data_IF_995512853564
#
_entry.id   IF_995512853564
#
_cell.length_a   1.000
_cell.length_b   1.000
_cell.length_c   1.000
_cell.angle_alpha   90.00
_cell.angle_beta   90.00
_cell.angle_gamma   90.00
#
_symmetry.space_group_name_H-M   'P 1'
#
loop_
_entity.id
_entity.type
_entity.pdbx_description
1 polymer ?
#
# COMPACT_ATOMS: atom_id res chain seq x y z
N UNK A 1 -50.84 -40.06 37.23
CA UNK A 1 -49.86 -39.87 36.20
C UNK A 1 -49.16 -38.33 36.16
N UNK A 2 -48.14 -38.45 36.82
CA UNK A 2 -47.70 -36.91 36.89
C UNK A 2 -46.78 -36.75 35.61
N UNK A 3 -47.48 -35.63 34.72
CA UNK A 3 -46.83 -34.77 33.59
C UNK A 3 -45.34 -33.73 34.05
N UNK A 4 -44.12 -34.57 33.91
CA UNK A 4 -42.70 -33.44 34.31
C UNK A 4 -42.51 -32.61 32.73
N UNK A 5 -42.76 -31.32 32.77
CA UNK A 5 -42.73 -30.52 31.96
C UNK A 5 -40.98 -30.03 32.61
N UNK A 6 -40.15 -30.82 31.35
CA UNK A 6 -38.91 -30.04 31.42
C UNK A 6 -38.68 -28.67 30.04
N UNK A 7 -38.16 -27.34 31.16
CA UNK A 7 -37.81 -26.32 30.40
C UNK A 7 -36.38 -26.30 30.18
N UNK A 8 -36.09 -26.40 28.90
CA UNK A 8 -34.49 -26.71 28.23
C UNK A 8 -34.36 -25.23 28.01
N UNK A 9 -33.55 -24.50 28.78
CA UNK A 9 -32.79 -22.95 28.90
C UNK A 9 -31.86 -23.46 27.75
N UNK A 10 -32.45 -22.87 26.56
CA UNK A 10 -31.56 -22.91 25.34
C UNK A 10 -30.37 -21.57 26.33
N UNK A 11 -28.94 -21.50 26.69
CA UNK A 11 -28.26 -20.17 26.85
C UNK A 11 -27.77 -20.15 25.24
N UNK A 12 -27.98 -19.09 24.74
CA UNK A 12 -27.48 -18.86 23.41
C UNK A 12 -25.75 -17.82 23.98
N UNK A 13 -25.23 -18.70 24.05
CA UNK A 13 -23.42 -18.19 24.14
C UNK A 13 -23.20 -16.83 23.40
N UNK A 14 -23.46 -15.70 23.93
CA UNK A 14 -22.92 -14.34 23.08
C UNK A 14 -21.56 -14.84 23.12
N UNK A 15 -20.50 -15.34 21.92
CA UNK A 15 -19.52 -15.53 21.67
C UNK A 15 -19.26 -13.67 21.30
N UNK A 16 -18.63 -13.43 22.99
CA UNK A 16 -17.77 -12.22 22.44
C UNK A 16 -16.55 -11.81 21.83
N UNK A 17 -16.35 -11.85 20.56
CA UNK A 17 -15.21 -11.49 19.90
C UNK A 17 -14.36 -10.62 21.19
N UNK A 18 -13.38 -11.03 21.85
CA UNK A 18 -12.55 -10.15 22.62
C UNK A 18 -11.32 -9.38 21.05
N UNK A 19 -11.98 -8.16 21.30
CA UNK A 19 -11.28 -7.48 19.93
C UNK A 19 -9.74 -6.51 21.01
N UNK A 20 -9.15 -6.69 20.52
CA UNK A 20 -7.41 -6.32 20.89
C UNK A 20 -7.42 -5.23 19.81
N UNK A 21 -6.86 -3.89 20.98
CA UNK A 21 -6.18 -2.76 19.51
C UNK A 21 -5.67 -3.53 18.93
N UNK A 22 -5.94 -2.50 17.85
CA UNK A 22 -5.07 -2.96 16.33
C UNK A 22 -4.56 -1.22 16.33
N UNK A 23 -2.85 -0.83 15.99
CA UNK A 23 -2.46 -0.06 15.43
C UNK A 23 -0.97 -0.80 14.52
N UNK A 24 -1.34 -0.32 13.47
CA UNK A 24 0.04 -0.39 12.12
C UNK A 24 1.38 0.29 12.94
N UNK A 25 0.77 1.51 13.56
CA UNK A 25 1.96 2.74 14.14
C UNK A 25 2.31 1.95 15.36
N UNK A 26 1.76 0.86 15.97
CA UNK A 26 2.25 0.28 17.23
C UNK A 26 1.64 1.51 18.41
N UNK A 27 0.86 2.00 18.47
CA UNK A 27 0.53 3.25 19.10
C UNK A 27 -0.78 2.65 19.62
N UNK A 28 -0.72 2.80 21.65
CA UNK A 28 -2.05 2.85 22.04
C UNK A 28 -3.55 3.02 21.40
N UNK A 29 -3.89 2.00 21.30
CA UNK A 29 -5.58 1.94 20.85
C UNK A 29 -6.47 1.42 21.36
N UNK A 30 -8.25 1.76 21.65
CA UNK A 30 -8.70 1.03 22.42
C UNK A 30 -9.17 -0.03 21.52
N UNK A 31 -9.94 -1.09 21.96
CA UNK A 31 -10.70 -2.53 20.86
C UNK A 31 -11.19 -1.94 19.98
N UNK A 32 -11.92 -0.51 20.01
CA UNK A 32 -13.13 0.21 18.58
C UNK A 32 -12.32 0.58 17.51
N UNK A 33 -10.89 0.27 17.26
CA UNK A 33 -9.96 0.91 15.94
C UNK A 33 -9.17 -0.12 15.37
N UNK A 34 -9.64 0.27 14.02
CA UNK A 34 -8.11 -0.64 13.39
C UNK A 34 -7.64 0.40 12.78
N UNK A 35 -6.32 0.78 13.75
CA UNK A 35 -5.61 2.25 12.89
C UNK A 35 -4.66 1.76 12.25
N UNK A 36 -4.72 1.96 11.05
CA UNK A 36 -3.24 2.06 9.75
C UNK A 36 -2.80 3.60 9.80
N UNK A 37 -2.90 4.18 10.44
CA UNK A 37 -2.51 5.76 10.58
C UNK A 37 -1.52 5.51 11.71
N UNK A 38 -0.72 6.76 11.63
CA UNK A 38 -0.75 7.62 10.68
C UNK A 38 0.06 7.02 9.39
N UNK A 39 0.35 7.82 8.09
CA UNK A 39 1.30 7.20 6.51
C UNK A 39 1.32 6.11 6.58
N UNK A 40 0.19 5.39 6.36
CA UNK A 40 -0.27 3.95 6.38
C UNK A 40 0.61 3.11 5.18
N UNK A 41 0.40 4.38 3.78
CA UNK A 41 1.52 3.76 2.70
C UNK A 41 2.84 3.67 3.16
N UNK A 42 3.48 4.50 3.84
CA UNK A 42 4.86 4.64 4.15
C UNK A 42 5.08 2.93 4.75
N UNK A 43 3.81 2.97 5.91
CA UNK A 43 4.38 1.63 7.00
C UNK A 43 3.93 0.37 5.94
N UNK A 44 3.47 0.37 5.66
CA UNK A 44 2.39 -1.07 4.92
C UNK A 44 3.74 -1.14 3.75
N UNK A 45 4.50 -0.15 3.40
CA UNK A 45 5.94 -0.87 2.23
C UNK A 45 6.93 -0.77 3.63
N UNK A 46 7.22 -0.89 4.17
CA UNK A 46 8.26 -1.32 5.67
C UNK A 46 8.73 -2.52 5.21
N UNK A 47 7.55 -3.74 5.57
CA UNK A 47 7.66 -4.55 5.50
C UNK A 47 6.17 -5.60 4.84
N UNK A 48 6.09 -6.11 3.83
CA UNK A 48 7.30 -6.48 2.91
C UNK A 48 8.55 -4.59 2.26
N UNK A 49 9.14 -5.03 1.91
CA UNK A 49 9.69 -3.72 0.92
C UNK A 49 9.02 -3.45 -0.42
N UNK A 50 7.97 -2.71 -1.03
CA UNK A 50 8.09 -2.60 -2.38
C UNK A 50 8.88 -1.77 -2.95
N UNK A 51 9.47 -2.22 -4.04
CA UNK A 51 10.58 -0.92 -4.77
C UNK A 51 9.58 -0.01 -5.74
N UNK A 52 10.07 0.83 -5.68
CA UNK A 52 9.12 2.13 -6.29
C UNK A 52 8.76 1.91 -7.84
N UNK A 53 7.96 2.13 -7.99
CA UNK A 53 7.58 1.67 -9.76
C UNK A 53 7.73 0.06 -10.02
N UNK A 54 7.26 -0.78 -8.80
CA UNK A 54 6.95 -2.15 -8.95
C UNK A 54 5.65 -2.32 -10.06
N UNK A 55 5.48 -2.72 -10.92
CA UNK A 55 3.89 -3.38 -11.50
C UNK A 55 2.96 -3.52 -10.78
N UNK A 56 2.27 -2.80 -10.86
CA UNK A 56 0.37 -2.87 -10.23
C UNK A 56 0.90 -2.71 -8.93
N UNK A 57 1.31 -1.61 -8.59
CA UNK A 57 2.08 -1.35 -7.30
C UNK A 57 0.98 -0.72 -5.97
N UNK A 58 -0.30 -0.09 -6.76
CA UNK A 58 -1.70 0.09 -6.14
C UNK A 58 -2.10 -1.13 -5.80
N UNK A 59 -2.02 -2.49 -6.68
CA UNK A 59 -3.22 -3.73 -6.02
C UNK A 59 -2.16 -4.33 -5.31
N UNK A 60 -0.85 -4.01 -5.15
CA UNK A 60 0.02 -4.16 -3.95
C UNK A 60 -0.02 -4.10 -2.68
N UNK A 61 -0.09 -2.51 -2.70
CA UNK A 61 -0.54 -2.31 -1.14
C UNK A 61 -2.03 -2.32 -0.66
N UNK A 62 -3.52 -2.70 -1.78
CA UNK A 62 -4.29 -3.03 -1.72
C UNK A 62 -4.20 -3.81 -0.89
N UNK A 63 -3.48 -5.11 -1.52
CA UNK A 63 -3.66 -6.29 -0.86
C UNK A 63 -3.15 -6.51 0.47
N UNK A 64 -1.67 -6.07 1.08
CA UNK A 64 -0.35 -5.70 1.97
C UNK A 64 -1.68 -5.23 3.05
N UNK A 65 -2.12 -4.14 2.84
CA UNK A 65 -2.81 -3.35 3.72
C UNK A 65 -4.41 -4.59 3.88
N UNK A 66 -5.47 -4.94 2.69
CA UNK A 66 -6.34 -6.66 3.56
C UNK A 66 -5.91 -7.63 4.03
N UNK A 67 -4.46 -7.67 3.80
CA UNK A 67 -3.76 -9.07 4.79
C UNK A 67 -3.52 -8.23 6.15
N UNK A 68 -3.19 -7.07 6.07
CA UNK A 68 -3.09 -6.53 7.83
C UNK A 68 -4.81 -6.42 8.14
N UNK A 69 -5.50 -5.69 7.45
CA UNK A 69 -6.59 -5.55 8.46
C UNK A 69 -7.66 -7.19 8.43
N UNK A 70 -7.37 -8.25 7.38
CA UNK A 70 -7.89 -9.45 7.44
C UNK A 70 -7.52 -10.01 8.83
N UNK A 71 -6.31 -10.39 9.30
CA UNK A 71 -5.60 -10.83 10.06
C UNK A 71 -5.57 -10.20 11.68
N UNK A 72 -5.60 -8.73 11.35
CA UNK A 72 -5.28 -8.31 12.69
C UNK A 72 -6.90 -7.69 13.47
N UNK A 73 -8.11 -6.95 12.35
CA UNK A 73 -8.72 -6.12 12.54
C UNK A 73 -10.26 -7.26 12.96
N UNK A 74 -11.03 -6.64 13.54
CA UNK A 74 -12.45 -7.33 13.96
C UNK A 74 -13.62 -6.36 13.47
N UNK A 75 -15.34 -7.09 12.82
CA UNK A 75 -16.38 -6.01 12.68
C UNK A 75 -16.31 -5.04 13.90
N UNK A 76 -17.09 -4.41 13.33
CA UNK A 76 -17.73 -2.91 14.10
C UNK A 76 -16.21 -1.91 14.79
N UNK A 77 -14.89 -2.74 14.68
CA UNK A 77 -13.82 -1.72 14.37
C UNK A 77 -13.87 -0.57 13.63
N UNK A 78 -13.55 0.60 13.78
CA UNK A 78 -13.20 1.79 12.45
C UNK A 78 -12.05 1.89 12.30
N UNK A 79 -11.85 1.37 10.70
CA UNK A 79 -10.77 1.28 10.02
C UNK A 79 -10.58 2.67 10.28
N UNK A 80 -9.12 3.08 9.95
CA UNK A 80 -7.96 4.86 9.79
C UNK A 80 -7.24 4.36 8.66
N UNK A 81 -7.48 4.86 7.83
CA UNK A 81 -6.11 4.60 6.86
C UNK A 81 -5.97 6.46 6.52
N UNK A 82 -4.54 6.40 6.85
CA UNK A 82 -4.20 8.57 6.22
C UNK A 82 -2.91 8.49 5.60
N UNK A 83 -3.12 9.28 4.39
CA UNK A 83 -2.19 10.00 3.88
C UNK A 83 -1.99 11.26 4.14
N UNK A 84 -0.50 11.39 3.80
CA UNK A 84 -0.25 13.15 4.49
C UNK A 84 0.31 13.44 3.25
N UNK A 85 0.66 13.39 2.60
CA UNK A 85 0.58 14.01 1.31
C UNK A 85 -0.38 14.29 0.40
N UNK A 86 -1.53 13.69 0.47
CA UNK A 86 -2.94 12.94 -0.08
C UNK A 86 -2.96 12.74 -1.20
N UNK A 87 -1.76 12.14 -2.11
CA UNK A 87 -1.93 11.37 -3.58
C UNK A 87 -3.04 11.03 -3.74
N UNK A 88 -3.60 11.04 -5.11
CA UNK A 88 -3.95 10.05 -5.59
C UNK A 88 -3.44 8.76 -5.69
N UNK A 89 -2.34 7.94 -5.23
CA UNK A 89 -2.17 6.84 -5.43
C UNK A 89 -2.87 6.21 -4.10
N UNK A 90 -2.44 7.24 -2.51
CA UNK A 90 -3.40 6.96 -1.69
C UNK A 90 -4.85 6.59 -1.62
N UNK A 91 -5.32 7.78 -2.20
CA UNK A 91 -6.73 7.74 -2.34
C UNK A 91 -7.39 6.48 -3.73
N UNK A 92 -6.97 6.30 -4.44
CA UNK A 92 -7.31 4.71 -5.60
C UNK A 92 -7.24 4.03 -4.40
N UNK A 93 -5.78 3.79 -4.08
CA UNK A 93 -6.12 2.43 -3.10
C UNK A 93 -6.51 1.81 -1.70
N UNK A 94 -7.08 3.47 -0.92
CA UNK A 94 -7.56 4.12 0.06
C UNK A 94 -8.93 3.01 -0.09
N UNK A 95 -9.45 4.17 -1.00
CA UNK A 95 -10.72 3.62 -1.96
C UNK A 95 -11.31 2.49 -1.92
N UNK A 96 -9.97 1.33 -2.29
CA UNK A 96 -10.42 0.28 -2.92
C UNK A 96 -10.34 -0.30 -1.89
N UNK A 97 -9.77 -0.17 -0.70
CA UNK A 97 -9.36 -0.87 0.62
C UNK A 97 -10.64 -0.88 1.55
N UNK A 98 -10.85 0.64 1.54
CA UNK A 98 -12.59 0.66 2.43
C UNK A 98 -13.78 0.05 1.61
N UNK A 99 -13.94 0.23 0.52
CA UNK A 99 -14.91 -0.19 -0.31
C UNK A 99 -15.27 -1.85 -0.23
N UNK A 100 -14.01 -2.44 -0.03
CA UNK A 100 -13.82 -3.81 0.31
C UNK A 100 -14.16 -4.47 1.47
N UNK A 101 -13.96 -3.75 2.84
CA UNK A 101 -13.79 -4.13 4.06
C UNK A 101 -15.40 -2.97 4.65
N UNK A 102 -16.02 -2.35 4.16
CA UNK A 102 -16.77 -1.54 4.88
C UNK A 102 -18.34 -1.48 3.56
N UNK A 103 -19.20 -0.83 4.16
CA UNK A 103 -20.13 -0.46 3.11
C UNK A 103 -20.16 0.99 2.82
N UNK A 104 -20.28 1.12 1.68
CA UNK A 104 -19.46 2.23 0.90
C UNK A 104 -20.48 3.44 1.29
N UNK A 105 -21.72 3.59 1.90
CA UNK A 105 -22.72 4.38 2.22
C UNK A 105 -21.74 5.17 3.57
N UNK A 106 -21.32 4.32 4.23
CA UNK A 106 -19.83 4.78 5.48
C UNK A 106 -18.93 5.28 5.57
N UNK A 107 -18.19 5.11 4.29
CA UNK A 107 -17.05 5.50 4.21
C UNK A 107 -17.11 7.04 3.96
N UNK A 108 -16.16 7.59 4.92
CA UNK A 108 -16.28 9.16 5.38
C UNK A 108 -14.33 9.51 4.77
N UNK A 109 -14.18 10.14 3.57
CA UNK A 109 -13.46 10.94 3.57
C UNK A 109 -13.05 12.22 4.15
N UNK A 110 -12.31 12.40 5.31
CA UNK A 110 -12.02 13.85 5.92
C UNK A 110 -10.81 14.64 5.67
N UNK A 111 -10.83 15.72 5.60
CA UNK A 111 -9.08 16.82 5.35
C UNK A 111 -8.35 16.38 6.95
N UNK A 112 -7.24 16.13 6.48
CA UNK A 112 -6.29 15.80 7.52
C UNK A 112 -4.94 16.50 7.28
N UNK A 113 -5.04 17.61 6.12
CA UNK A 113 -3.64 18.47 6.35
C UNK A 113 -3.03 19.13 7.09
N UNK A 114 -1.84 19.51 7.08
CA UNK A 114 -0.84 20.12 7.94
C UNK A 114 -0.71 21.50 7.10
N UNK A 115 -0.01 22.44 7.65
CA UNK A 115 0.80 23.33 6.88
C UNK A 115 1.42 23.17 5.95
N UNK A 116 2.28 21.91 6.27
CA UNK A 116 3.58 21.89 4.86
C UNK A 116 3.07 20.68 3.98
N UNK A 117 1.69 20.15 4.24
CA UNK A 117 0.88 19.13 3.15
C UNK A 117 -0.68 19.51 3.72
N UNK A 118 -1.09 20.66 3.30
CA UNK A 118 -2.79 21.24 3.14
C UNK A 118 -3.63 19.80 2.87
N UNK A 119 -3.30 19.60 1.69
CA UNK A 119 -3.52 18.06 0.89
C UNK A 119 -4.25 17.03 1.31
N UNK A 120 -3.67 16.64 2.79
CA UNK A 120 -4.02 15.83 3.64
C UNK A 120 -4.73 14.75 3.80
N UNK A 121 -5.40 13.58 4.12
CA UNK A 121 -6.47 13.23 4.49
C UNK A 121 -6.48 12.11 5.01
N UNK A 122 -8.07 11.84 5.53
CA UNK A 122 -7.91 10.37 6.29
C UNK A 122 -9.30 9.76 5.46
N UNK A 123 -9.38 8.41 5.37
CA UNK A 123 -10.55 7.69 5.49
C UNK A 123 -10.78 7.00 6.79
N UNK A 124 -12.08 7.62 6.70
CA UNK A 124 -12.54 6.53 8.05
C UNK A 124 -13.88 5.76 7.95
N UNK A 125 -14.26 4.33 8.07
CA UNK A 125 -15.25 3.78 8.16
C UNK A 125 -15.48 2.67 9.28
N UNK A 126 -16.74 1.94 9.92
CA UNK A 126 -16.83 1.19 10.47
C UNK A 126 -16.40 -0.29 9.49
N UNK A 127 -15.74 -1.58 10.30
CA UNK A 127 -15.80 -2.56 9.48
C UNK A 127 -16.90 -3.19 9.11
N UNK A 128 -17.14 -3.96 8.49
CA UNK A 128 -18.47 -4.52 8.16
C UNK A 128 -18.25 -6.18 7.67
N UNK A 129 -17.87 -5.79 6.35
CA UNK A 129 -17.39 -6.92 5.58
C UNK A 129 -16.12 -7.74 5.12
N UNK A 130 -15.72 -7.86 6.94
CA UNK A 130 -14.10 -8.74 7.21
C UNK A 130 -14.34 -9.92 6.23
N UNK A 131 -15.21 -11.14 6.69
CA UNK A 131 -15.52 -12.33 6.15
C UNK A 131 -15.43 -11.74 4.27
N UNK A 132 -16.20 -11.46 4.12
CA UNK A 132 -15.90 -11.10 2.25
C UNK A 132 -14.75 -11.04 2.20
N UNK A 133 -14.33 -9.87 2.55
CA UNK A 133 -12.66 -9.36 2.86
C UNK A 133 -11.96 -10.39 2.77
N UNK A 134 -11.74 -11.17 3.88
CA UNK A 134 -10.72 -12.49 4.00
C UNK A 134 -10.74 -13.43 2.61
N UNK A 135 -12.08 -13.54 2.35
CA UNK A 135 -12.73 -14.77 0.93
C UNK A 135 -11.98 -14.44 0.08
N UNK A 136 -12.24 -13.06 -0.35
CA UNK A 136 -11.91 -12.32 -1.70
C UNK A 136 -10.12 -12.24 -1.40
N UNK A 137 -9.64 -11.83 -0.55
CA UNK A 137 -8.17 -11.98 -0.16
C UNK A 137 -7.51 -13.46 -0.84
N UNK A 138 -8.28 -14.17 0.01
CA UNK A 138 -8.09 -15.52 -0.23
C UNK A 138 -7.99 -15.94 -1.85
N UNK A 139 -8.79 -15.59 -2.78
CA UNK A 139 -9.26 -16.11 -4.13
C UNK A 139 -7.96 -15.06 -4.97
N UNK A 140 -7.46 -13.75 -4.24
CA UNK A 140 -6.92 -13.20 -5.33
C UNK A 140 -5.11 -13.68 -4.99
N UNK A 141 -4.78 -13.94 -3.66
CA UNK A 141 -3.55 -14.66 -3.24
C UNK A 141 -3.45 -16.06 -3.93
N UNK A 142 -4.32 -17.04 -4.56
CA UNK A 142 -4.23 -18.32 -4.84
C UNK A 142 -4.15 -17.81 -6.42
N UNK A 143 -4.63 -16.97 -6.62
CA UNK A 143 -4.25 -16.71 -8.28
C UNK A 143 -3.37 -16.04 -8.49
N UNK A 144 -2.65 -15.54 -7.61
CA UNK A 144 -1.09 -14.77 -8.23
C UNK A 144 -1.11 -14.22 -6.21
N UNK A 145 0.38 -14.92 -5.66
CA UNK A 145 0.66 -14.42 -4.54
C UNK A 145 1.11 -13.20 -4.47
N UNK A 146 0.87 -11.81 -3.35
CA UNK A 146 1.32 -10.52 -3.31
C UNK A 146 2.76 -10.95 -3.31
N UNK A 147 3.47 -11.50 -2.47
CA UNK A 147 4.96 -11.87 -2.79
C UNK A 147 5.87 -11.95 -4.43
N UNK A 148 4.78 -12.91 -4.93
CA UNK A 148 5.07 -13.20 -6.24
C UNK A 148 4.86 -11.77 -7.03
N UNK A 149 4.16 -10.94 -6.62
CA UNK A 149 3.69 -9.74 -7.35
C UNK A 149 5.10 -8.50 -6.81
N UNK A 150 5.47 -8.66 -5.84
CA UNK A 150 6.14 -7.66 -5.03
C UNK A 150 8.19 -8.22 -5.89
N UNK A 151 8.30 -9.49 -5.84
CA UNK A 151 9.10 -9.92 -6.66
C UNK A 151 9.12 -9.92 -8.00
N UNK A 152 8.52 -9.29 -8.80
CA UNK A 152 8.23 -8.86 -10.31
C UNK A 152 9.39 -7.36 -10.27
N UNK A 153 9.54 -6.84 -9.05
CA UNK A 153 9.64 -5.35 -9.30
C UNK A 153 9.82 -4.29 -10.72
N UNK A 154 10.03 -3.30 -10.12
CA UNK A 154 10.24 -2.42 -11.24
C UNK A 154 10.93 -2.57 -12.36
N UNK A 155 9.90 -2.79 -13.67
CA UNK A 155 10.34 -3.28 -15.18
C UNK A 155 11.74 -2.30 -15.35
N UNK A 156 12.56 -3.35 -15.02
CA UNK A 156 14.05 -2.81 -15.51
C UNK A 156 13.48 -1.56 -17.16
N UNK A 157 13.59 -0.67 -16.92
CA UNK A 157 14.13 0.27 -17.94
C UNK A 157 15.49 0.10 -18.63
N UNK A 158 15.32 -1.03 -19.65
CA UNK A 158 16.39 -1.07 -20.57
C UNK A 158 16.64 0.40 -21.07
N UNK A 159 17.68 0.92 -20.62
CA UNK A 159 18.57 1.99 -21.06
C UNK A 159 18.34 1.65 -22.59
N UNK A 160 17.43 2.86 -22.92
CA UNK A 160 17.02 3.00 -24.70
C UNK A 160 18.00 2.17 -25.09
N UNK A 161 18.58 1.59 -26.19
CA UNK A 161 19.70 1.86 -26.68
C UNK A 161 19.14 2.72 -28.20
N UNK A 162 19.36 3.88 -27.45
CA UNK A 162 18.92 5.02 -29.17
C UNK A 162 18.87 6.67 -28.18
N UNK A 163 20.31 6.62 -27.56
CA UNK A 163 21.15 7.43 -28.31
C UNK A 163 21.85 6.80 -29.46
N UNK A 164 21.67 7.30 -30.49
CA UNK A 164 22.28 6.88 -31.30
C UNK A 164 23.74 7.49 -30.91
N UNK A 165 25.08 6.53 -30.61
CA UNK A 165 26.23 6.92 -30.48
C UNK A 165 26.17 7.92 -31.88
N UNK A 166 26.56 9.15 -31.92
CA UNK A 166 27.06 10.44 -32.65
C UNK A 166 28.80 9.18 -32.51
N UNK A 167 29.00 8.69 -33.77
CA UNK A 167 30.22 8.24 -33.19
C UNK A 167 31.32 9.31 -32.81
N UNK A 168 31.44 8.93 -31.82
CA UNK A 168 33.22 9.84 -31.45
C UNK A 168 33.81 9.44 -32.36
N UNK A 169 33.53 10.50 -33.06
CA UNK A 169 34.83 10.81 -34.17
C UNK A 169 36.08 11.04 -33.51
N UNK A 170 37.21 9.56 -33.49
CA UNK A 170 38.04 9.44 -33.18
C UNK A 170 38.72 10.43 -33.57
N UNK A 171 39.36 11.87 -32.50
CA UNK A 171 40.16 12.85 -33.15
C UNK A 171 41.77 11.93 -33.33
N UNK A 172 42.03 11.79 -34.16
CA UNK A 172 42.84 10.82 -34.53
C UNK A 172 44.06 10.70 -34.19
N UNK A 173 44.46 9.99 -33.44
CA UNK A 173 45.92 9.68 -32.70
C UNK A 173 47.14 9.59 -33.11
N UNK A 174 47.23 11.00 -33.37
CA UNK A 174 48.46 11.14 -33.78
C UNK A 174 48.76 12.76 -33.72
N UNK A 175 48.46 13.57 -32.65
CA UNK A 175 49.10 14.40 -32.12
C UNK A 175 50.41 14.30 -32.43
N UNK A 176 50.94 14.81 -33.53
CA UNK A 176 52.69 15.07 -34.12
C UNK A 176 53.05 16.54 -32.63
N UNK A 177 53.68 16.34 -31.85
CA UNK A 177 54.85 17.29 -31.04
C UNK A 177 54.74 18.89 -31.65
N UNK A 178 54.54 19.04 -33.15
CA UNK A 178 54.42 19.98 -33.82
C UNK A 178 53.16 20.94 -33.28
N UNK A 179 52.41 20.29 -33.10
CA UNK A 179 50.58 20.98 -33.09
C UNK A 179 50.65 21.24 -31.18
N UNK A 180 51.30 21.55 -31.06
CA UNK A 180 51.51 21.07 -29.73
C UNK A 180 52.48 22.83 -29.18
N UNK A 181 53.19 23.16 -30.05
CA UNK A 181 54.21 24.19 -29.97
C UNK A 181 53.85 25.61 -30.52
N UNK A 182 53.13 25.43 -31.84
CA UNK A 182 52.32 26.02 -32.24
C UNK A 182 51.25 27.35 -31.71
N UNK A 183 50.65 26.15 -30.91
CA UNK A 183 49.41 26.97 -30.14
C UNK A 183 47.95 26.91 -31.21
N UNK A 184 47.66 26.09 -32.23
CA UNK A 184 46.51 26.25 -32.62
C UNK A 184 46.06 24.93 -32.35
N UNK A 185 44.58 25.84 -31.49
CA UNK A 185 43.68 24.60 -30.67
C UNK A 185 42.58 24.35 -31.38
N UNK A 186 42.64 22.65 -31.70
CA UNK A 186 42.08 21.81 -32.11
C UNK A 186 40.76 22.04 -31.55
N UNK A 187 39.23 22.72 -31.83
CA UNK A 187 38.19 22.57 -31.38
C UNK A 187 37.65 21.18 -31.81
N UNK A 188 38.15 20.14 -31.14
CA UNK A 188 37.15 18.97 -31.20
C UNK A 188 35.21 19.52 -30.51
N UNK A 189 34.63 19.45 -31.59
CA UNK A 189 33.24 19.85 -31.20
C UNK A 189 32.36 18.37 -31.03
#
# INVERSE_FOLDING_TARGET
MKKVIFIIFLAAGLHQEVAYSVSLANRETDDSVCDLSPLTTYRLGLKPFVPAGTRDESEIYFRIAMKFITEKCTNNQTLLLHSEMGTSFDDGYFRKVSYQVCKPVEVQRQPAGTEDYPQGFMVRCPISKLKEATAALAEMEKAKPTEAMIAQGAPMRSAQPNRREEEKKTCGDKMTWETVVLGWGGSCR
#
